data_IF_480500336389
#
_entry.id   IF_480500336389
#
_cell.length_a   1.000
_cell.length_b   1.000
_cell.length_c   1.000
_cell.angle_alpha   90.00
_cell.angle_beta   90.00
_cell.angle_gamma   90.00
#
_symmetry.space_group_name_H-M   'P 1'
#
loop_
_entity.id
_entity.type
_entity.pdbx_description
1 polymer ?
#
# COMPACT_ATOMS: atom_id res chain seq x y z
N UNK A 1 -19.61 10.61 -8.59
CA UNK A 1 -19.36 9.73 -6.54
C UNK A 1 -18.42 10.74 -6.46
N UNK A 2 -18.72 11.81 -5.73
CA UNK A 2 -18.16 13.01 -5.07
C UNK A 2 -17.23 12.34 -3.79
N UNK A 3 -15.67 13.19 -4.76
CA UNK A 3 -14.79 12.90 -3.03
C UNK A 3 -14.71 13.87 -2.31
N UNK A 4 -15.08 13.98 -1.44
CA UNK A 4 -15.26 15.02 -0.50
C UNK A 4 -14.02 14.69 0.35
N UNK A 5 -12.79 15.72 0.24
CA UNK A 5 -11.93 15.90 1.09
C UNK A 5 -11.84 16.78 1.88
N UNK A 6 -11.09 16.47 3.27
CA UNK A 6 -11.07 17.06 4.69
C UNK A 6 -10.34 18.49 4.30
N UNK A 7 -10.96 19.64 4.43
CA UNK A 7 -9.91 20.80 4.21
C UNK A 7 -8.69 21.37 4.76
N UNK A 8 -8.03 20.53 5.59
CA UNK A 8 -6.70 19.82 5.95
C UNK A 8 -5.71 19.51 4.81
N UNK A 9 -6.10 18.39 3.95
CA UNK A 9 -5.74 17.68 3.30
C UNK A 9 -6.23 18.83 1.53
N UNK A 10 -6.67 19.64 1.77
CA UNK A 10 -6.95 20.41 0.30
C UNK A 10 -6.24 21.44 0.48
N UNK A 11 -6.07 22.05 1.92
CA UNK A 11 -4.69 23.02 1.83
C UNK A 11 -3.52 22.60 1.63
N UNK A 12 -3.09 21.64 1.89
CA UNK A 12 -1.67 21.02 1.70
C UNK A 12 -1.61 21.02 0.13
N UNK A 13 -2.64 19.86 -0.80
CA UNK A 13 -2.52 19.96 -1.78
C UNK A 13 -2.51 21.15 -2.93
N UNK A 14 -3.43 22.50 -2.09
CA UNK A 14 -3.12 23.56 -2.89
C UNK A 14 -2.15 24.11 -2.50
N UNK A 15 -1.14 24.05 -0.84
CA UNK A 15 -0.20 24.67 -1.10
C UNK A 15 1.21 24.31 -1.86
N UNK A 16 1.15 23.18 -1.89
CA UNK A 16 2.33 22.25 -2.94
C UNK A 16 1.78 22.57 -4.45
N UNK A 17 1.17 22.53 -4.96
CA UNK A 17 0.70 23.03 -6.33
C UNK A 17 0.59 24.55 -6.59
N UNK A 18 0.43 25.63 -5.67
CA UNK A 18 0.97 26.93 -5.89
C UNK A 18 2.74 27.49 -6.01
N UNK A 19 2.89 26.52 -5.22
CA UNK A 19 4.75 26.17 -5.63
C UNK A 19 5.08 25.23 -6.39
N UNK A 20 4.21 24.40 -7.25
CA UNK A 20 4.41 24.57 -8.54
C UNK A 20 5.08 22.96 -8.45
N UNK A 21 4.76 22.03 -7.72
CA UNK A 21 4.95 20.98 -7.65
C UNK A 21 3.36 20.16 -7.49
N UNK A 22 3.56 18.96 -8.42
CA UNK A 22 2.32 18.10 -8.44
C UNK A 22 2.08 17.30 -7.22
N UNK A 23 1.23 17.42 -6.85
CA UNK A 23 0.42 16.68 -5.47
C UNK A 23 -1.00 15.92 -5.29
N UNK A 24 -1.25 14.40 -4.73
CA UNK A 24 -2.41 13.92 -5.39
C UNK A 24 -2.72 13.23 -3.84
N UNK A 25 -3.93 12.92 -3.33
CA UNK A 25 -4.30 11.83 -2.42
C UNK A 25 -3.91 10.71 -3.56
N UNK A 26 -3.26 9.53 -2.26
CA UNK A 26 -3.27 8.41 -3.49
C UNK A 26 -3.46 7.02 -2.14
N UNK A 27 -3.46 6.09 -2.72
CA UNK A 27 -3.11 4.81 -2.15
C UNK A 27 -4.63 4.78 -1.97
N UNK A 28 -4.70 4.13 -0.50
CA UNK A 28 -6.11 3.42 0.47
C UNK A 28 -6.93 4.59 0.61
N UNK A 29 -6.85 6.11 0.71
CA UNK A 29 -8.08 6.61 0.63
C UNK A 29 -8.67 6.83 -0.78
N UNK A 30 -7.80 6.75 -1.82
CA UNK A 30 -8.64 6.75 -2.82
C UNK A 30 -8.98 5.72 -3.21
N UNK A 31 -9.07 4.23 -3.31
CA UNK A 31 -9.78 2.86 -2.77
C UNK A 31 -10.70 3.11 -2.06
N UNK A 32 -10.46 3.65 -1.28
CA UNK A 32 -12.08 3.41 -0.02
C UNK A 32 -13.09 4.48 -0.10
N UNK A 33 -12.59 5.95 -0.66
CA UNK A 33 -13.89 6.32 -1.57
C UNK A 33 -14.20 5.78 -2.83
N UNK A 34 -13.84 5.63 -3.49
CA UNK A 34 -14.23 4.78 -4.93
C UNK A 34 -15.20 3.45 -4.38
N UNK A 35 -14.97 2.64 -3.17
CA UNK A 35 -15.71 1.77 -2.60
C UNK A 35 -16.73 2.90 -1.43
N UNK A 36 -16.83 3.83 -1.51
CA UNK A 36 -18.12 4.40 -0.64
C UNK A 36 -18.23 4.45 0.79
N UNK A 37 -16.50 4.16 0.81
CA UNK A 37 -16.16 4.33 2.68
C UNK A 37 -15.16 5.53 2.89
N UNK A 38 -15.83 5.81 4.25
CA UNK A 38 -14.62 7.68 4.59
C UNK A 38 -13.50 6.70 4.32
N UNK A 39 -12.31 7.32 4.47
CA UNK A 39 -10.86 6.96 4.46
C UNK A 39 -10.67 7.53 5.76
N UNK A 40 -9.74 6.58 6.43
CA UNK A 40 -9.05 6.92 8.09
C UNK A 40 -8.25 7.64 8.17
N UNK A 41 -6.97 7.71 6.93
CA UNK A 41 -5.99 8.56 7.09
C UNK A 41 -5.93 8.71 5.08
N UNK A 42 -5.48 9.97 5.03
CA UNK A 42 -4.86 10.80 4.22
C UNK A 42 -3.70 10.83 3.72
N UNK A 43 -2.85 9.63 2.65
CA UNK A 43 -1.63 9.74 2.66
C UNK A 43 -1.29 10.58 0.76
N UNK A 44 -0.57 11.56 0.75
CA UNK A 44 0.09 12.56 -0.27
C UNK A 44 1.31 12.05 -1.02
N UNK A 45 1.14 12.25 -2.22
CA UNK A 45 2.11 11.60 -2.83
C UNK A 45 2.30 13.02 -3.54
N UNK A 46 3.74 13.42 -3.84
CA UNK A 46 4.06 14.47 -4.46
C UNK A 46 5.16 14.56 -5.20
N UNK A 47 5.51 15.50 -6.38
CA UNK A 47 6.86 15.52 -6.72
C UNK A 47 7.94 16.70 -6.31
N UNK A 48 6.98 17.27 -4.83
CA UNK A 48 8.28 17.79 -4.28
C UNK A 48 9.14 16.92 -3.53
N UNK A 49 10.43 17.58 -3.24
CA UNK A 49 11.69 16.83 -2.30
C UNK A 49 11.14 17.11 -0.75
N UNK A 50 11.95 15.74 0.18
CA UNK A 50 11.51 16.37 1.39
C UNK A 50 12.01 17.77 2.58
N UNK A 51 12.90 18.24 1.77
CA UNK A 51 13.33 19.45 1.97
C UNK A 51 12.53 20.93 1.55
N UNK A 52 11.96 20.43 0.44
CA UNK A 52 11.12 21.32 0.27
C UNK A 52 9.48 21.61 0.84
N UNK A 53 9.09 20.44 0.65
CA UNK A 53 8.09 20.29 1.91
C UNK A 53 7.95 20.76 2.96
N UNK A 54 9.49 20.55 4.03
CA UNK A 54 9.50 21.49 5.10
C UNK A 54 10.09 22.64 4.99
N UNK A 55 9.99 23.46 3.94
CA UNK A 55 10.09 24.76 3.51
C UNK A 55 8.94 25.46 3.34
N UNK A 56 7.89 24.48 2.65
CA UNK A 56 6.28 25.15 2.90
C UNK A 56 5.66 25.29 3.94
N UNK A 57 6.11 24.38 4.71
CA UNK A 57 5.18 23.70 5.98
C UNK A 57 5.82 24.18 7.46
N UNK A 58 4.81 24.79 8.40
CA UNK A 58 5.41 25.20 9.31
C UNK A 58 5.88 24.32 10.30
N UNK A 59 5.31 22.94 10.15
CA UNK A 59 5.09 21.74 11.46
C UNK A 59 5.72 20.86 10.71
N UNK A 60 6.51 19.74 10.51
CA UNK A 60 6.84 18.84 10.09
C UNK A 60 7.66 17.83 10.91
N UNK A 61 7.28 16.42 10.74
CA UNK A 61 8.03 15.47 11.26
C UNK A 61 8.52 14.66 10.66
N UNK A 62 10.16 14.22 10.85
CA UNK A 62 11.11 13.62 9.62
C UNK A 62 10.49 11.66 10.34
N UNK A 63 9.57 11.36 9.77
CA UNK A 63 8.89 10.31 9.92
C UNK A 63 9.48 8.94 9.09
N UNK A 64 9.97 9.75 8.07
CA UNK A 64 10.62 8.36 6.95
C UNK A 64 11.46 9.07 5.73
N UNK A 65 12.10 10.03 5.64
CA UNK A 65 12.99 11.00 5.53
C UNK A 65 13.64 10.27 4.68
N UNK A 66 14.56 9.57 4.67
CA UNK A 66 15.37 8.78 4.17
C UNK A 66 14.58 7.97 2.69
N UNK A 67 13.54 7.85 2.75
CA UNK A 67 12.54 6.92 2.07
C UNK A 67 11.79 7.97 1.31
N UNK A 68 11.86 9.32 1.24
CA UNK A 68 10.86 10.10 1.01
C UNK A 68 10.14 11.11 1.73
N UNK A 69 9.70 10.62 2.77
CA UNK A 69 8.45 10.80 3.75
C UNK A 69 8.65 11.55 4.69
N UNK A 70 7.78 12.33 4.60
CA UNK A 70 7.50 13.80 5.79
C UNK A 70 6.07 13.94 6.56
N UNK A 71 5.53 13.51 7.51
CA UNK A 71 4.77 13.95 8.17
C UNK A 71 4.61 15.46 8.01
N UNK A 72 3.29 16.22 7.39
CA UNK A 72 3.14 17.30 7.55
C UNK A 72 1.98 17.40 8.77
N UNK A 73 2.44 18.18 9.95
CA UNK A 73 1.19 18.96 11.03
C UNK A 73 0.03 19.45 10.58
N UNK A 74 -1.01 19.31 10.15
CA UNK A 74 -2.00 20.26 10.19
C UNK A 74 -2.97 20.23 11.20
N UNK A 75 -4.11 21.34 12.04
CA UNK A 75 -4.75 20.77 12.84
C UNK A 75 -4.79 19.70 13.42
N UNK A 76 -3.28 19.47 14.50
CA UNK A 76 -3.01 18.76 15.21
C UNK A 76 -2.71 17.57 14.70
N UNK A 77 -3.65 17.12 13.51
CA UNK A 77 -3.31 16.09 12.70
C UNK A 77 -1.99 16.04 12.09
N UNK A 78 -1.32 14.69 12.04
CA UNK A 78 -0.72 14.04 11.05
C UNK A 78 -0.71 13.81 9.61
N UNK A 79 0.00 14.34 8.36
CA UNK A 79 -0.59 14.08 7.20
C UNK A 79 0.75 13.48 6.49
N UNK A 80 0.94 12.27 6.18
CA UNK A 80 2.19 11.37 5.72
C UNK A 80 2.30 12.17 4.07
N UNK A 81 3.22 13.32 3.95
CA UNK A 81 3.47 13.69 2.09
C UNK A 81 4.50 12.97 2.03
N UNK A 82 4.60 11.91 0.97
CA UNK A 82 5.53 11.15 0.37
C UNK A 82 6.38 11.64 -1.26
N UNK A 83 7.29 12.04 -1.07
CA UNK A 83 8.15 12.55 -2.59
C UNK A 83 8.07 11.03 -3.38
N UNK A 84 7.45 11.38 -4.63
CA UNK A 84 7.52 10.26 -5.89
C UNK A 84 8.69 9.84 -6.36
N UNK A 85 8.48 8.18 -5.78
CA UNK A 85 10.04 7.84 -5.97
C UNK A 85 9.77 6.49 -6.56
N UNK A 86 10.85 5.93 -7.31
CA UNK A 86 11.18 4.78 -8.03
C UNK A 86 12.31 4.08 -6.54
N UNK A 87 11.97 2.94 -6.24
CA UNK A 87 12.61 2.14 -5.13
C UNK A 87 13.92 1.19 -6.27
N UNK A 88 15.09 1.27 -5.54
CA UNK A 88 16.40 0.78 -6.33
C UNK A 88 16.18 -0.58 -5.64
N UNK A 89 17.66 -1.12 -5.39
CA UNK A 89 17.68 -3.13 -5.88
C UNK A 89 17.41 -3.31 -3.77
N UNK A 90 16.52 -4.22 -3.44
CA UNK A 90 16.05 -4.99 -2.34
C UNK A 90 17.17 -5.77 -1.96
N UNK A 91 17.78 -5.45 -0.70
CA UNK A 91 18.93 -6.84 -0.01
C UNK A 91 18.25 -7.43 0.89
N UNK A 92 17.31 -6.91 1.84
CA UNK A 92 17.06 -7.60 3.66
C UNK A 92 15.41 -7.89 2.77
N UNK A 93 14.97 -7.65 1.61
CA UNK A 93 13.32 -7.89 1.18
C UNK A 93 12.74 -7.09 2.32
N UNK A 94 13.12 -5.83 2.14
CA UNK A 94 12.30 -4.69 2.98
C UNK A 94 11.99 -3.17 2.58
N UNK A 95 13.59 -3.03 2.74
CA UNK A 95 13.99 -1.74 1.45
C UNK A 95 14.83 -1.35 1.26
N UNK A 96 14.00 -0.86 0.45
CA UNK A 96 15.30 -0.50 -1.45
C UNK A 96 16.89 -0.13 -0.78
N UNK A 97 17.70 -0.48 -1.38
CA UNK A 97 19.03 0.05 -0.92
C UNK A 97 18.78 1.65 -0.75
N UNK A 98 18.71 2.18 -2.18
CA UNK A 98 18.35 3.22 -2.66
C UNK A 98 17.04 3.78 -2.98
N UNK A 99 16.48 4.68 -2.79
CA UNK A 99 15.37 5.43 -3.94
C UNK A 99 15.77 6.57 -4.35
N UNK A 100 15.17 7.01 -5.38
CA UNK A 100 15.64 7.47 -6.43
C UNK A 100 14.53 8.61 -6.73
N UNK A 101 14.29 9.99 -6.22
CA UNK A 101 13.24 10.58 -6.32
C UNK A 101 12.75 10.89 -7.85
N UNK A 102 11.74 10.99 -8.19
CA UNK A 102 11.05 11.37 -9.72
C UNK A 102 10.09 12.13 -10.07
N UNK A 103 9.89 12.83 -10.82
CA UNK A 103 8.62 13.76 -11.04
C UNK A 103 7.32 13.40 -11.61
N UNK A 104 7.74 11.94 -11.78
CA UNK A 104 6.41 11.30 -12.69
C UNK A 104 5.45 10.37 -11.55
N UNK A 105 4.35 10.62 -11.42
CA UNK A 105 3.45 10.14 -10.67
C UNK A 105 3.36 8.70 -11.01
N UNK A 106 3.70 8.31 -12.59
CA UNK A 106 2.87 7.15 -12.91
C UNK A 106 4.21 6.10 -12.34
N UNK A 107 5.26 6.39 -12.27
CA UNK A 107 6.53 5.81 -12.12
C UNK A 107 6.28 5.22 -10.25
N UNK A 108 6.10 5.71 -9.32
CA UNK A 108 5.86 6.05 -7.74
C UNK A 108 4.44 5.31 -7.91
N UNK A 109 3.44 5.07 -9.00
CA UNK A 109 2.05 4.15 -8.96
C UNK A 109 2.69 2.86 -9.25
N UNK A 110 3.86 2.63 -10.07
CA UNK A 110 4.16 1.34 -10.56
C UNK A 110 5.03 0.27 -9.52
N UNK A 111 5.70 1.39 -8.23
CA UNK A 111 6.27 0.61 -6.79
C UNK A 111 5.02 -0.18 -6.12
N UNK A 112 4.30 0.36 -6.37
CA UNK A 112 2.76 0.01 -4.86
C UNK A 112 3.12 -1.32 -5.25
N UNK A 113 1.84 -1.88 -4.08
CA UNK A 113 1.84 -3.24 -4.11
C UNK A 113 0.68 -4.17 -5.07
N UNK A 114 -0.33 -3.32 -4.90
CA UNK A 114 -1.90 -3.74 -5.79
C UNK A 114 -2.13 -2.83 -6.50
N UNK A 115 -2.92 -2.86 -7.50
CA UNK A 115 -3.83 -2.18 -8.45
C UNK A 115 -4.75 -1.00 -7.78
N UNK A 116 -5.44 -1.78 -6.98
CA UNK A 116 -6.40 -0.89 -6.23
C UNK A 116 -5.85 0.37 -4.79
N UNK A 117 -4.55 -0.29 -5.00
CA UNK A 117 -3.80 0.81 -3.81
C UNK A 117 -2.72 1.63 -5.03
N UNK A 118 -2.51 1.72 -6.02
CA UNK A 118 -2.10 2.44 -7.08
C UNK A 118 -2.66 3.89 -7.90
N UNK A 119 -3.51 3.79 -7.25
CA UNK A 119 -4.25 5.30 -7.59
C UNK A 119 -3.90 6.16 -7.07
N UNK A 120 -3.96 7.88 -8.11
CA UNK A 120 -4.00 8.81 -7.36
C UNK A 120 -5.56 10.16 -7.74
N UNK A 121 -5.79 11.08 -6.66
CA UNK A 121 -6.68 11.69 -7.14
C UNK A 121 -5.95 12.85 -6.71
N UNK A 122 -6.96 14.07 -7.48
CA UNK A 122 -6.69 15.89 -7.49
C UNK A 122 -8.32 15.92 -7.80
N UNK A 123 -8.73 17.05 -7.15
CA UNK A 123 -10.21 17.38 -7.39
C UNK A 123 -10.63 17.66 -8.98
N UNK A 124 -8.86 18.61 -9.31
CA UNK A 124 -8.81 19.56 -10.57
C UNK A 124 -8.84 18.47 -11.89
N UNK A 125 -8.11 17.11 -11.40
CA UNK A 125 -7.72 16.26 -12.98
C UNK A 125 -9.07 15.05 -12.37
N UNK A 126 -9.60 14.90 -11.27
CA UNK A 126 -10.49 13.21 -10.74
C UNK A 126 -9.50 12.31 -10.85
N UNK A 127 -9.64 11.08 -10.70
CA UNK A 127 -9.23 9.67 -10.61
C UNK A 127 -8.08 9.35 -11.59
N UNK A 128 -6.25 9.57 -11.05
CA UNK A 128 -5.59 8.72 -12.37
C UNK A 128 -4.93 7.38 -12.01
N UNK A 129 -5.79 6.72 -12.51
CA UNK A 129 -5.34 5.04 -12.69
C UNK A 129 -4.83 4.79 -14.06
N UNK A 130 -3.29 4.48 -13.81
CA UNK A 130 -2.55 4.08 -14.79
C UNK A 130 -2.38 2.07 -14.81
N UNK A 131 -2.67 1.44 -13.95
CA UNK A 131 -2.97 0.02 -13.52
C UNK A 131 -4.20 -0.76 -13.91
N UNK A 132 -5.40 -0.07 -13.80
CA UNK A 132 -6.37 -0.91 -13.97
C UNK A 132 -7.45 -0.32 -12.25
N UNK A 133 -6.78 0.17 -11.54
CA UNK A 133 -7.16 0.07 -10.50
C UNK A 133 -8.45 -0.06 -10.06
N UNK A 134 -9.24 0.84 -10.57
CA UNK A 134 -10.53 0.94 -10.21
C UNK A 134 -11.76 -0.43 -11.28
N UNK A 135 -11.02 -0.76 -12.06
CA UNK A 135 -11.67 -2.27 -12.89
C UNK A 135 -11.76 -3.30 -11.80
N UNK A 136 -10.25 -3.43 -11.19
CA UNK A 136 -9.82 -4.43 -10.59
C UNK A 136 -11.07 -4.02 -8.84
N UNK A 137 -11.30 -3.10 -8.55
CA UNK A 137 -12.72 -2.66 -7.73
C UNK A 137 -13.82 -3.04 -8.18
N UNK A 138 -14.00 -2.74 -8.90
CA UNK A 138 -15.57 -3.17 -9.45
C UNK A 138 -16.10 -4.39 -9.61
N UNK A 139 -14.68 -5.09 -10.34
CA UNK A 139 -14.41 -6.53 -10.08
C UNK A 139 -14.11 -7.67 -8.99
N UNK A 140 -14.11 -6.69 -7.72
CA UNK A 140 -13.62 -7.27 -6.75
C UNK A 140 -12.35 -8.32 -6.70
N UNK A 141 -11.66 -7.67 -6.91
CA UNK A 141 -9.88 -8.36 -7.69
C UNK A 141 -8.57 -7.76 -6.79
N UNK A 142 -7.84 -8.63 -6.27
CA UNK A 142 -6.68 -8.08 -5.85
C UNK A 142 -5.54 -8.55 -6.47
N UNK A 143 -4.97 -7.82 -7.53
CA UNK A 143 -3.63 -7.86 -8.03
C UNK A 143 -2.99 -7.36 -8.26
N UNK A 144 -1.36 -7.56 -8.09
CA UNK A 144 -0.25 -6.54 -8.13
C UNK A 144 -0.15 -5.98 -9.26
N UNK A 145 0.77 -5.13 -8.86
CA UNK A 145 1.01 -3.85 -10.15
C UNK A 145 2.47 -4.96 -10.74
N UNK A 146 2.28 -4.63 -12.10
CA UNK A 146 3.24 -5.60 -12.89
C UNK A 146 3.08 -6.88 -12.56
N UNK A 147 4.76 -7.57 -12.49
CA UNK A 147 5.18 -8.43 -11.91
C UNK A 147 4.68 -8.86 -10.93
N UNK A 148 4.14 -10.21 -10.36
CA UNK A 148 3.90 -10.43 -8.91
C UNK A 148 5.00 -11.17 -8.31
N UNK A 149 5.92 -12.07 -8.91
CA UNK A 149 7.24 -12.47 -8.38
C UNK A 149 8.35 -11.30 -8.01
N UNK A 150 8.21 -10.50 -8.97
CA UNK A 150 9.47 -9.24 -8.63
C UNK A 150 8.86 -8.36 -8.01
N UNK A 151 7.20 -8.39 -7.60
CA UNK A 151 6.75 -7.38 -6.06
C UNK A 151 6.98 -8.26 -4.89
N UNK A 152 6.73 -9.37 -5.17
CA UNK A 152 7.23 -10.37 -3.39
C UNK A 152 8.47 -10.64 -3.31
N UNK A 153 9.40 -10.57 -4.36
CA UNK A 153 11.10 -10.45 -4.41
C UNK A 153 11.16 -9.16 -3.34
N UNK A 154 10.99 -8.31 -4.04
CA UNK A 154 11.23 -7.11 -3.56
C UNK A 154 10.56 -6.41 -1.92
N UNK A 155 9.42 -7.08 -1.39
CA UNK A 155 9.04 -7.58 -0.27
C UNK A 155 7.90 -8.54 -0.26
N UNK A 156 8.58 -8.94 0.58
CA UNK A 156 7.84 -10.88 0.98
C UNK A 156 5.95 -10.36 1.70
N UNK A 157 6.30 -9.77 2.28
CA UNK A 157 4.94 -9.42 2.97
C UNK A 157 3.78 -8.85 2.59
N UNK A 158 4.04 -8.64 1.12
CA UNK A 158 3.28 -8.34 0.00
C UNK A 158 2.17 -9.81 -0.13
N UNK A 159 3.14 -10.65 -0.11
CA UNK A 159 1.87 -11.46 -0.35
C UNK A 159 0.66 -11.96 1.07
N UNK A 160 1.68 -11.68 2.55
CA UNK A 160 0.26 -11.83 3.38
C UNK A 160 -0.51 -10.69 3.39
N UNK A 161 0.13 -9.66 2.78
CA UNK A 161 -1.21 -8.41 2.28
C UNK A 161 -1.86 -8.56 0.97
N UNK A 162 -1.56 -9.40 0.48
CA UNK A 162 -2.71 -9.88 -0.63
C UNK A 162 -3.89 -10.66 -0.28
N UNK A 163 -3.52 -11.48 0.71
CA UNK A 163 -4.76 -12.13 1.48
C UNK A 163 -5.35 -11.47 2.66
N UNK A 164 -4.27 -10.55 3.42
CA UNK A 164 -5.34 -9.19 4.86
C UNK A 164 -6.54 -8.71 3.53
N UNK A 165 -5.96 -8.02 2.51
CA UNK A 165 -6.81 -7.34 1.51
C UNK A 165 -7.88 -7.86 1.23
N UNK A 166 -7.86 -9.39 0.83
CA UNK A 166 -8.65 -10.37 0.10
C UNK A 166 -9.74 -10.40 1.83
N UNK A 167 -9.09 -10.62 2.52
CA UNK A 167 -9.82 -10.80 3.77
C UNK A 167 -10.98 -9.34 4.25
N UNK A 168 -10.27 -8.31 4.40
CA UNK A 168 -10.67 -6.86 4.52
C UNK A 168 -11.90 -6.44 4.09
N UNK A 169 -11.47 -6.63 2.35
CA UNK A 169 -12.35 -6.33 1.27
C UNK A 169 -13.49 -7.39 0.59
N UNK A 170 -13.28 -8.85 1.01
CA UNK A 170 -13.69 -9.42 0.36
C UNK A 170 -13.69 -9.40 -0.94
N UNK A 171 -12.42 -10.02 -1.43
CA UNK A 171 -11.93 -9.34 -2.84
C UNK A 171 -11.21 -10.95 -3.04
N UNK A 172 -11.42 -11.50 -4.12
CA UNK A 172 -10.62 -12.45 -4.76
C UNK A 172 -9.15 -12.06 -5.45
N UNK A 173 -8.45 -12.63 -5.17
CA UNK A 173 -6.88 -12.55 -5.20
C UNK A 173 -6.74 -13.19 -7.07
N UNK A 174 -6.35 -12.41 -7.86
CA UNK A 174 -6.06 -12.97 -9.10
C UNK A 174 -5.41 -14.02 -9.45
N UNK A 175 -5.74 -14.64 -10.46
CA UNK A 175 -4.91 -15.96 -10.49
C UNK A 175 -3.73 -16.14 -10.08
N UNK A 176 -2.55 -15.37 -11.16
CA UNK A 176 -1.07 -15.27 -11.64
C UNK A 176 -0.89 -14.70 -10.15
N UNK A 177 -1.18 -13.84 -9.10
CA UNK A 177 -0.89 -13.42 -8.35
C UNK A 177 -1.03 -14.26 -7.30
N UNK A 178 -1.71 -15.20 -7.39
CA UNK A 178 -2.01 -16.25 -6.30
C UNK A 178 -1.05 -17.47 -6.58
N UNK A 179 -0.55 -17.39 -7.57
CA UNK A 179 0.09 -18.77 -8.23
C UNK A 179 2.20 -17.83 -7.84
N UNK A 180 2.14 -16.49 -7.95
CA UNK A 180 3.28 -15.88 -7.36
C UNK A 180 3.53 -15.96 -5.59
N UNK A 181 2.28 -16.06 -5.60
CA UNK A 181 2.56 -16.58 -3.60
C UNK A 181 2.92 -17.35 -3.15
N UNK A 182 2.12 -18.36 -4.05
CA UNK A 182 2.49 -20.02 -3.99
C UNK A 182 4.31 -20.15 -3.77
N UNK A 183 4.91 -19.45 -5.32
CA UNK A 183 6.01 -19.61 -5.54
C UNK A 183 6.91 -19.23 -4.51
N UNK A 184 6.49 -17.94 -4.29
CA UNK A 184 7.75 -17.33 -3.50
C UNK A 184 6.97 -17.43 -1.79
N UNK A 185 6.27 -18.33 -1.93
CA UNK A 185 5.68 -18.58 -0.34
C UNK A 185 6.82 -18.35 0.95
N UNK A 186 8.24 -19.21 0.71
CA UNK A 186 9.62 -19.53 1.47
C UNK A 186 9.99 -18.30 1.71
N UNK A 187 9.75 -16.92 0.86
CA UNK A 187 10.60 -15.71 1.08
C UNK A 187 9.84 -14.51 2.63
N UNK A 188 8.61 -15.31 2.95
CA UNK A 188 8.38 -15.09 3.66
C UNK A 188 9.07 -15.09 5.42
N UNK A 189 9.94 -15.79 5.16
CA UNK A 189 11.25 -16.32 6.48
C UNK A 189 11.85 -15.29 6.73
N UNK A 190 12.02 -13.63 5.37
CA UNK A 190 12.56 -12.69 5.71
C UNK A 190 11.85 -11.51 6.36
N UNK A 191 10.95 -11.78 6.35
CA UNK A 191 9.87 -11.01 6.89
C UNK A 191 10.27 -11.14 8.99
N UNK A 192 10.17 -9.46 9.18
CA UNK A 192 10.08 -9.81 10.86
C UNK A 192 8.52 -10.09 11.43
N UNK A 193 8.72 -10.69 12.55
CA UNK A 193 7.47 -11.75 13.07
C UNK A 193 6.41 -10.23 13.50
N UNK A 194 6.57 -9.46 14.07
CA UNK A 194 6.05 -8.29 14.33
C UNK A 194 5.65 -8.17 13.41
N UNK A 195 6.06 -7.59 11.74
CA UNK A 195 4.95 -7.08 10.80
C UNK A 195 3.78 -8.33 10.49
N UNK A 196 4.50 -9.93 10.38
CA UNK A 196 3.88 -10.96 10.09
C UNK A 196 2.24 -10.45 10.50
N UNK A 197 2.43 -10.38 12.22
CA UNK A 197 1.73 -10.40 13.27
C UNK A 197 0.97 -9.46 13.23
N UNK A 198 1.00 -8.24 12.93
CA UNK A 198 0.07 -7.22 12.41
C UNK A 198 -0.93 -7.52 11.35
N UNK A 199 -0.23 -8.11 10.31
CA UNK A 199 -0.71 -8.39 9.14
C UNK A 199 -1.94 -9.62 9.30
N UNK A 200 -1.21 -10.23 10.12
CA UNK A 200 -2.54 -11.32 10.79
C UNK A 200 -3.67 -11.47 11.18
N UNK A 201 -3.29 -9.99 12.40
CA UNK A 201 -4.54 -9.51 13.28
C UNK A 201 -5.34 -9.08 12.77
N UNK A 202 -4.85 -8.16 11.43
CA UNK A 202 -6.31 -7.62 10.56
C UNK A 202 -6.92 -8.31 9.73
N UNK A 203 -6.48 -9.68 9.70
CA UNK A 203 -7.01 -11.39 8.74
C UNK A 203 -8.19 -11.28 10.08
N UNK A 204 -7.63 -11.87 10.99
CA UNK A 204 -8.84 -12.39 12.11
C UNK A 204 -9.50 -11.69 12.57
N UNK A 205 -9.36 -9.74 12.72
CA UNK A 205 -10.30 -9.00 13.26
C UNK A 205 -11.18 -8.94 12.01
N UNK A 206 -10.90 -9.15 10.76
CA UNK A 206 -12.02 -8.80 9.74
C UNK A 206 -13.47 -9.70 9.78
N UNK A 207 -14.17 -9.26 8.67
CA UNK A 207 -15.49 -10.17 8.42
C UNK A 207 -15.49 -11.37 7.97
N UNK A 208 -14.16 -11.81 7.41
CA UNK A 208 -13.76 -13.25 7.19
C UNK A 208 -12.26 -13.81 7.85
N UNK A 209 -12.55 -13.92 8.91
CA UNK A 209 -11.26 -14.86 9.56
C UNK A 209 -10.64 -15.92 8.96
N UNK A 210 -11.62 -16.34 8.47
CA UNK A 210 -12.11 -17.91 8.07
C UNK A 210 -10.79 -17.77 6.87
N UNK A 211 -10.08 -16.53 6.28
CA UNK A 211 -9.22 -16.10 5.19
C UNK A 211 -7.72 -16.92 5.50
N UNK A 212 -7.68 -17.06 7.07
CA UNK A 212 -6.43 -17.53 7.48
C UNK A 212 -6.11 -19.05 6.95
N UNK A 213 -7.41 -20.26 6.37
CA UNK A 213 -6.72 -20.93 5.45
C UNK A 213 -6.07 -20.47 4.49
N UNK A 214 -6.41 -19.73 3.52
CA UNK A 214 -5.72 -19.01 2.53
C UNK A 214 -3.91 -19.53 2.34
N UNK A 215 -3.67 -19.16 4.00
CA UNK A 215 -2.54 -19.15 4.49
C UNK A 215 -1.85 -20.50 4.40
N UNK A 216 -2.90 -21.65 4.91
CA UNK A 216 -2.25 -23.08 4.62
C UNK A 216 -2.30 -23.37 3.10
N UNK A 217 -3.68 -23.13 1.85
CA UNK A 217 -3.66 -23.33 0.85
C UNK A 217 -2.47 -22.85 0.13
N UNK A 218 -2.25 -21.60 0.28
CA UNK A 218 -1.03 -20.83 -0.31
C UNK A 218 1.04 -21.23 -0.03
N UNK A 219 1.00 -22.25 1.22
CA UNK A 219 2.03 -22.62 1.85
C UNK A 219 3.09 -21.50 2.24
N UNK A 220 2.23 -20.75 2.90
CA UNK A 220 2.57 -19.32 3.93
C UNK A 220 2.98 -20.26 5.28
N UNK A 221 1.76 -20.74 5.74
CA UNK A 221 1.57 -21.31 7.19
C UNK A 221 2.81 -21.63 7.52
N UNK A 222 3.19 -22.61 7.04
CA UNK A 222 4.14 -23.59 7.28
C UNK A 222 5.23 -23.02 7.34
N UNK A 223 5.69 -21.38 6.93
CA UNK A 223 7.29 -20.92 7.36
C UNK A 223 6.65 -19.86 8.37
N UNK A 224 5.30 -19.60 8.49
CA UNK A 224 4.88 -18.48 9.66
C UNK A 224 4.82 -18.85 10.65
N UNK A 225 4.10 -20.00 10.95
CA UNK A 225 3.82 -20.81 11.81
C UNK A 225 2.98 -22.35 12.15
N UNK A 226 4.45 -22.49 12.29
CA UNK A 226 4.90 -24.62 11.92
C UNK A 226 3.51 -25.14 12.58
N UNK A 227 3.08 -24.41 14.48
CA UNK A 227 2.54 -25.41 14.83
C UNK A 227 1.14 -25.22 14.50
N UNK A 228 0.71 -24.36 13.85
CA UNK A 228 -1.07 -23.67 13.73
C UNK A 228 -1.15 -24.66 12.04
N UNK A 229 0.04 -24.90 11.17
CA UNK A 229 0.09 -25.61 9.86
C UNK A 229 -0.33 -27.16 10.54
N UNK A 230 0.71 -27.92 11.35
CA UNK A 230 -0.01 -28.75 11.73
C UNK A 230 -1.30 -29.75 12.12
N UNK A 231 -2.36 -28.37 12.64
CA UNK A 231 -3.55 -28.38 12.67
C UNK A 231 -4.74 -28.63 11.30
N UNK A 232 -4.06 -28.31 10.40
CA UNK A 232 -4.71 -28.65 8.93
C UNK A 232 -4.62 -30.46 8.30
N UNK A 233 -3.98 -30.72 9.17
CA UNK A 233 -4.01 -32.22 9.03
C UNK A 233 -4.54 -33.35 9.72
N UNK A 234 -5.18 -33.04 10.77
CA UNK A 234 -5.53 -33.73 11.96
C UNK A 234 -6.74 -33.82 11.44
N UNK A 235 -7.39 -35.06 11.54
CA UNK A 235 -8.77 -35.61 11.72
C UNK A 235 -10.06 -34.84 13.42
N UNK A 236 -10.90 -34.40 12.68
CA UNK A 236 -11.21 -33.76 14.09
C UNK A 236 -12.02 -34.78 14.65
#
# INVERSE_FOLDING_TARGET
>A
MEFILPDSVMNILSRLETDGFSAFVAGGAVRDTIMGKTPHDYDIATSARPEEVKKLFRRTIDTGIKHGTVTVVHNKTGYEVTTFRTDGEYSDGRHPQSVSFVDNAREDCARRDFTINAMMYLPKTGIIDYFGGQRDIENKIIRCVGNPEKRFKEDALRMLRAIRFSAVLSFRIEDETWKAIKKCAVLIKKVSHERILEEVNKILLSENPDYIRKLHECGLLQYMMPELERCFGEPQ
#
